data_IF_707858427117
#
_entry.id   IF_707858427117
#
_cell.length_a   1.000
_cell.length_b   1.000
_cell.length_c   1.000
_cell.angle_alpha   90.00
_cell.angle_beta   90.00
_cell.angle_gamma   90.00
#
_symmetry.space_group_name_H-M   'P 1'
#
loop_
_entity.id
_entity.type
_entity.pdbx_description
1 polymer ?
#
# COMPACT_ATOMS: atom_id res chain seq x y z
N UNK A 1 21.54 14.25 -15.62
CA UNK A 1 20.70 15.65 -14.40
C UNK A 1 19.43 14.98 -14.37
N UNK A 2 18.90 14.08 -13.26
CA UNK A 2 17.21 13.65 -12.77
C UNK A 2 16.54 14.60 -13.40
N UNK A 3 15.67 14.87 -14.01
CA UNK A 3 14.66 16.19 -14.50
C UNK A 3 14.19 16.50 -12.94
N UNK A 4 14.17 17.35 -12.19
CA UNK A 4 14.35 18.17 -11.31
C UNK A 4 12.36 18.02 -10.99
N UNK A 5 11.25 17.90 -11.50
CA UNK A 5 10.48 18.34 -11.40
C UNK A 5 9.45 17.44 -12.44
N UNK A 6 9.17 16.35 -12.28
CA UNK A 6 8.12 15.46 -12.63
C UNK A 6 7.79 14.41 -11.89
N UNK A 7 5.96 15.33 -11.44
CA UNK A 7 5.12 14.72 -10.14
C UNK A 7 4.38 13.50 -11.27
N UNK A 8 4.01 12.30 -10.65
CA UNK A 8 3.08 11.42 -11.43
C UNK A 8 1.84 11.24 -10.18
N UNK A 9 0.93 11.64 -10.34
CA UNK A 9 -0.62 11.76 -9.75
C UNK A 9 -1.15 10.45 -9.83
N UNK A 10 -1.68 9.47 -8.75
CA UNK A 10 -2.13 8.15 -8.77
C UNK A 10 -3.47 8.70 -7.91
N UNK A 11 -4.83 8.96 -8.56
CA UNK A 11 -6.07 9.06 -7.99
C UNK A 11 -6.31 7.79 -7.41
N UNK A 12 -7.10 7.57 -6.18
CA UNK A 12 -8.08 6.09 -5.73
C UNK A 12 -9.30 6.08 -6.92
N UNK A 13 -9.03 4.81 -7.76
CA UNK A 13 -9.60 4.21 -8.75
C UNK A 13 -10.93 3.33 -8.55
N UNK A 14 -10.18 2.61 -7.63
CA UNK A 14 -10.97 1.26 -7.36
C UNK A 14 -10.70 0.55 -8.11
N UNK A 15 -9.64 0.62 -8.86
CA UNK A 15 -8.82 -0.85 -9.94
C UNK A 15 -7.14 -0.70 -9.45
N UNK A 16 -6.33 -1.12 -10.15
CA UNK A 16 -5.05 -1.10 -10.08
C UNK A 16 -4.07 -0.22 -10.54
N UNK A 17 -4.83 1.15 -10.99
CA UNK A 17 -4.21 2.09 -11.57
C UNK A 17 -4.41 3.07 -10.45
N UNK A 18 -4.26 2.93 -9.46
CA UNK A 18 -4.32 3.61 -8.16
C UNK A 18 -4.40 2.98 -6.69
N UNK A 19 -4.48 3.79 -5.75
CA UNK A 19 -4.72 3.20 -4.40
C UNK A 19 -5.36 3.18 -4.39
N UNK A 20 -6.36 1.98 -3.50
CA UNK A 20 -7.53 1.52 -2.29
C UNK A 20 -8.03 2.65 -2.20
N UNK A 21 -7.68 3.89 -1.33
CA UNK A 21 -8.16 4.60 -0.72
C UNK A 21 -7.55 6.40 -0.96
N UNK A 22 -8.21 7.39 -0.99
CA UNK A 22 -7.71 8.61 -0.86
C UNK A 22 -6.90 9.46 -0.33
N UNK A 23 -7.21 8.49 1.19
CA UNK A 23 -6.39 8.92 2.57
C UNK A 23 -5.03 7.77 2.64
N UNK A 24 -3.98 8.22 2.88
CA UNK A 24 -2.70 7.24 3.67
C UNK A 24 -2.60 8.07 4.68
N UNK A 25 -2.80 6.66 5.56
CA UNK A 25 -2.03 7.15 6.75
C UNK A 25 -0.09 6.68 6.89
N UNK A 26 0.06 5.96 6.29
CA UNK A 26 1.70 5.11 6.80
C UNK A 26 2.10 4.64 5.08
N UNK A 27 3.62 5.19 4.85
CA UNK A 27 4.23 4.86 3.79
C UNK A 27 5.29 4.07 4.02
N UNK A 28 6.17 2.46 3.36
CA UNK A 28 7.00 2.01 3.63
C UNK A 28 7.35 1.84 2.57
N UNK A 29 8.97 2.18 1.97
CA UNK A 29 9.67 1.19 1.23
C UNK A 29 10.18 0.52 1.52
N UNK A 30 9.74 -0.47 0.84
CA UNK A 30 10.57 -2.59 1.56
C UNK A 30 12.09 -2.10 0.63
N UNK A 31 12.77 -3.48 0.88
CA UNK A 31 14.02 -3.71 0.39
C UNK A 31 14.03 -4.08 -1.38
N UNK A 32 12.90 -3.73 -1.86
CA UNK A 32 13.09 -4.67 -3.31
C UNK A 32 12.62 -3.04 -3.92
N UNK A 33 12.00 -1.77 -3.37
CA UNK A 33 12.03 -0.79 -4.00
C UNK A 33 10.28 -0.70 -4.42
N UNK A 34 9.43 -1.98 -3.55
CA UNK A 34 7.95 -1.64 -3.83
C UNK A 34 7.60 -0.70 -2.81
N UNK A 35 6.75 -0.15 -3.03
CA UNK A 35 5.99 1.22 -1.60
C UNK A 35 4.65 0.68 -1.06
N UNK A 36 5.01 0.41 0.12
CA UNK A 36 3.63 0.25 0.68
C UNK A 36 2.82 0.96 1.53
N UNK A 37 1.46 1.13 1.60
CA UNK A 37 0.58 2.16 1.62
C UNK A 37 -0.43 1.64 2.64
N UNK A 38 -0.40 2.24 4.07
CA UNK A 38 -1.41 1.91 5.13
C UNK A 38 -2.65 3.03 4.54
N UNK A 39 -3.76 2.25 4.73
CA UNK A 39 -4.66 3.36 4.72
C UNK A 39 -6.08 3.00 5.52
N UNK A 40 -6.57 3.94 6.08
CA UNK A 40 -8.22 4.18 6.88
C UNK A 40 -8.95 2.83 7.01
N UNK A 41 -9.75 2.49 5.25
CA UNK A 41 -10.57 1.61 5.73
C UNK A 41 -10.46 1.02 3.88
N UNK A 42 -9.48 0.96 3.09
CA UNK A 42 -9.15 0.48 1.90
C UNK A 42 -8.20 -0.79 2.19
N UNK A 43 -7.51 -0.99 3.45
CA UNK A 43 -6.63 -2.33 3.68
C UNK A 43 -5.26 -1.50 3.45
N UNK A 44 -4.48 -2.49 3.07
CA UNK A 44 -2.92 -2.02 2.34
C UNK A 44 -2.88 -2.41 0.79
N UNK A 45 -2.07 -1.48 0.54
CA UNK A 45 -1.92 -1.29 -1.23
C UNK A 45 -0.53 -1.31 -1.66
N UNK A 46 -0.12 -2.26 -2.19
CA UNK A 46 1.27 -2.05 -2.94
C UNK A 46 1.54 -1.67 -4.37
N UNK A 47 2.18 -0.51 -4.44
CA UNK A 47 2.59 -0.16 -5.39
C UNK A 47 4.46 -0.25 -5.80
N UNK A 48 3.77 -0.90 -7.25
CA UNK A 48 4.43 -1.35 -7.73
C UNK A 48 5.05 0.03 -8.61
N UNK A 49 6.72 0.46 -8.87
CA UNK A 49 6.91 1.40 -9.63
C UNK A 49 7.07 1.45 -11.10
N UNK A 50 8.06 0.36 -11.13
CA UNK A 50 8.19 -0.18 -12.55
C UNK A 50 6.95 -0.06 -13.48
N UNK A 51 5.71 -1.01 -13.23
CA UNK A 51 4.73 -0.88 -13.53
C UNK A 51 3.56 0.41 -13.67
N UNK A 52 3.43 0.74 -12.70
CA UNK A 52 2.95 1.93 -12.36
C UNK A 52 1.34 1.26 -11.61
N UNK A 53 1.76 0.14 -11.10
CA UNK A 53 0.53 -0.52 -11.06
C UNK A 53 -0.20 -0.95 -9.05
N UNK A 54 -1.26 -0.76 -8.54
CA UNK A 54 -1.10 -1.17 -7.08
C UNK A 54 -2.11 -2.50 -6.98
N UNK A 55 -1.48 -2.83 -5.96
CA UNK A 55 -2.55 -4.55 -5.80
C UNK A 55 -3.13 -4.11 -4.09
N UNK A 56 -4.31 -3.83 -3.92
CA UNK A 56 -4.64 -3.83 -2.72
C UNK A 56 -5.07 -5.80 -2.00
N UNK A 57 -4.56 -5.22 -0.55
CA UNK A 57 -5.04 -6.05 0.35
C UNK A 57 -6.15 -5.94 1.10
N UNK A 58 -7.19 -6.67 1.44
CA UNK A 58 -8.36 -5.86 2.45
C UNK A 58 -8.63 -6.80 3.43
N UNK A 59 -8.94 -6.88 4.64
CA UNK A 59 -9.95 -8.03 5.18
C UNK A 59 -11.30 -8.69 4.56
N UNK A 60 -11.08 -10.04 4.56
CA UNK A 60 -12.22 -10.68 4.24
C UNK A 60 -12.32 -11.92 5.27
N UNK A 61 -13.59 -11.47 5.97
CA UNK A 61 -14.44 -12.50 6.72
C UNK A 61 -14.27 -14.43 7.00
N UNK A 62 -14.25 -14.86 5.74
CA UNK A 62 -14.32 -15.92 5.60
C UNK A 62 -12.59 -16.53 5.73
N UNK A 63 -11.67 -16.11 4.98
CA UNK A 63 -10.44 -15.60 4.96
C UNK A 63 -9.09 -14.88 5.94
N UNK A 64 -8.35 -16.19 6.67
CA UNK A 64 -7.76 -16.36 7.73
C UNK A 64 -6.82 -15.95 7.46
N UNK A 65 -6.09 -15.93 5.94
CA UNK A 65 -4.64 -15.29 5.71
C UNK A 65 -5.19 -13.97 5.04
N UNK A 66 -6.00 -13.06 5.07
CA UNK A 66 -6.25 -12.18 4.78
C UNK A 66 -6.02 -10.82 5.72
N UNK A 67 -5.97 -9.29 5.85
CA UNK A 67 -5.64 -8.39 7.26
C UNK A 67 -6.72 -8.71 7.65
N UNK A 68 -6.26 -8.47 9.36
CA UNK A 68 -7.63 -8.76 10.50
C UNK A 68 -8.75 -7.50 9.91
N UNK A 69 -7.76 -6.64 9.97
CA UNK A 69 -8.79 -5.41 9.50
C UNK A 69 -8.11 -4.34 8.16
N UNK A 70 -8.75 -3.72 7.93
CA UNK A 70 -8.56 -2.66 6.96
C UNK A 70 -8.19 -1.01 7.18
N UNK A 71 -7.91 -1.27 8.67
CA UNK A 71 -7.44 0.12 8.99
C UNK A 71 -6.38 -0.24 9.33
N UNK A 72 -4.82 0.29 8.67
CA UNK A 72 -3.81 0.27 8.41
C UNK A 72 -3.08 1.16 9.28
N UNK A 73 -2.25 1.08 10.33
CA UNK A 73 -1.80 2.30 11.30
C UNK A 73 -0.32 2.57 11.09
N UNK A 74 0.30 0.99 11.15
CA UNK A 74 1.81 0.90 11.41
C UNK A 74 2.06 0.10 10.38
N UNK A 75 3.59 0.19 9.80
CA UNK A 75 4.13 -0.63 9.00
C UNK A 75 5.90 -0.37 9.18
N UNK A 76 6.49 -2.14 9.64
CA UNK A 76 8.07 -2.13 9.43
C UNK A 76 8.12 -3.21 8.82
N UNK A 77 9.12 -3.01 8.49
CA UNK A 77 9.99 -4.31 7.56
C UNK A 77 11.45 -4.54 8.23
N UNK A 78 11.36 -6.60 8.45
CA UNK A 78 11.99 -6.78 9.29
C UNK A 78 12.65 -7.97 8.32
N UNK A 79 13.67 -7.73 7.51
CA UNK A 79 14.48 -8.57 6.58
C UNK A 79 13.39 -8.71 5.18
N UNK A 80 13.17 -9.49 5.01
CA UNK A 80 11.73 -10.01 3.88
C UNK A 80 10.68 -10.24 4.19
N UNK A 81 10.15 -9.58 5.55
CA UNK A 81 8.92 -9.54 6.08
C UNK A 81 8.70 -8.19 6.85
N UNK A 82 7.11 -8.01 6.05
CA UNK A 82 6.64 -6.56 6.13
C UNK A 82 5.57 -6.87 7.71
N UNK A 83 5.68 -6.40 8.68
CA UNK A 83 4.80 -6.30 9.87
C UNK A 83 3.55 -5.05 9.54
N UNK A 84 2.39 -5.69 9.74
CA UNK A 84 1.45 -4.39 9.49
C UNK A 84 0.75 -4.43 10.85
N UNK A 85 0.49 -3.41 11.38
CA UNK A 85 0.11 -2.87 12.66
C UNK A 85 -1.83 -2.43 12.27
N UNK A 86 -2.57 -3.07 12.55
CA UNK A 86 -4.12 -2.54 12.51
C UNK A 86 -4.42 -2.20 13.72
N UNK A 87 -5.71 -1.38 13.44
CA UNK A 87 -6.42 -1.10 14.56
C UNK A 87 -7.52 -2.20 15.45
#
# INVERSE_FOLDING_TARGET
VPEEDRWEAFPATGDDRGPSHPYVYVIHTDAHGHVWLGTPTGGLDLFDPPTGRFKAFTHLPEDPASLCNDMVLSLHQRGDTLWVGTA
#
